data_IF_363952494635
#
_entry.id   IF_363952494635
#
_cell.length_a   1.000
_cell.length_b   1.000
_cell.length_c   1.000
_cell.angle_alpha   90.00
_cell.angle_beta   90.00
_cell.angle_gamma   90.00
#
_symmetry.space_group_name_H-M   'P 1'
#
loop_
_entity.id
_entity.type
_entity.pdbx_description
1 polymer ?
#
# COMPACT_ATOMS: atom_id res chain seq x y z
N UNK A 1 -24.50 -8.64 8.35
CA UNK A 1 -23.76 -7.97 7.22
C UNK A 1 -22.77 -9.07 6.45
N UNK A 2 -22.34 -9.06 5.61
CA UNK A 2 -21.07 -9.50 4.52
C UNK A 2 -20.43 -9.21 4.46
N UNK A 3 -19.12 -9.46 4.57
CA UNK A 3 -17.97 -9.10 4.18
C UNK A 3 -17.32 -9.73 3.49
N UNK A 4 -16.20 -9.21 2.32
CA UNK A 4 -15.52 -9.72 1.37
C UNK A 4 -14.49 -10.11 2.23
N UNK A 5 -13.78 -11.47 2.26
CA UNK A 5 -12.60 -11.74 3.38
C UNK A 5 -11.66 -11.18 2.81
N UNK A 6 -11.25 -10.48 1.53
CA UNK A 6 -10.62 -9.46 1.02
C UNK A 6 -10.58 -7.99 1.81
N UNK A 7 -11.47 -7.80 2.72
CA UNK A 7 -11.21 -6.91 3.79
C UNK A 7 -10.90 -7.03 4.68
N UNK A 8 -10.78 -8.03 5.18
CA UNK A 8 -10.37 -8.48 6.76
C UNK A 8 -8.80 -8.45 6.65
N UNK A 9 -8.06 -8.04 7.71
CA UNK A 9 -6.61 -8.33 7.64
C UNK A 9 -6.20 -9.39 8.12
N UNK A 10 -5.21 -9.99 7.30
CA UNK A 10 -4.67 -10.94 7.25
C UNK A 10 -5.21 -11.60 8.38
N UNK A 11 -4.19 -11.39 9.76
CA UNK A 11 -4.22 -12.24 10.99
C UNK A 11 -5.57 -12.52 11.56
N UNK A 12 -6.44 -11.16 10.94
CA UNK A 12 -7.74 -11.86 11.71
C UNK A 12 -8.63 -12.67 10.61
N UNK A 13 -8.60 -12.91 9.82
CA UNK A 13 -8.87 -13.88 8.67
C UNK A 13 -8.42 -15.30 9.31
N UNK A 14 -6.95 -15.50 9.41
CA UNK A 14 -6.65 -16.61 9.66
C UNK A 14 -6.90 -17.04 10.79
N UNK A 15 -7.31 -16.35 12.39
CA UNK A 15 -7.82 -16.44 13.65
C UNK A 15 -9.38 -17.00 13.27
N UNK A 16 -9.98 -16.74 12.05
CA UNK A 16 -11.70 -16.61 11.79
C UNK A 16 -11.41 -18.32 11.24
N UNK A 17 -10.57 -18.42 10.90
CA UNK A 17 -10.34 -19.93 9.77
C UNK A 17 -10.45 -20.73 10.92
N UNK A 18 -8.94 -20.34 11.34
CA UNK A 18 -8.66 -21.54 12.24
C UNK A 18 -9.85 -21.85 13.61
N UNK A 19 -10.69 -20.93 14.26
CA UNK A 19 -11.47 -21.04 15.08
C UNK A 19 -12.89 -21.98 14.30
N UNK A 20 -13.31 -21.28 12.65
CA UNK A 20 -13.93 -22.57 11.87
C UNK A 20 -13.60 -23.94 11.61
N UNK A 21 -12.20 -24.01 11.23
CA UNK A 21 -12.00 -25.35 11.08
C UNK A 21 -11.55 -26.18 12.20
N UNK A 22 -11.62 -25.96 13.85
CA UNK A 22 -11.13 -26.03 14.87
C UNK A 22 -12.88 -26.14 15.39
N UNK A 23 -13.38 -25.83 15.26
CA UNK A 23 -15.41 -25.98 15.42
C UNK A 23 -15.69 -27.11 15.11
N UNK A 24 -15.75 -27.45 14.04
CA UNK A 24 -16.24 -28.51 13.10
C UNK A 24 -15.09 -29.53 12.84
N UNK A 25 -15.20 -30.53 13.95
CA UNK A 25 -14.56 -31.82 13.62
C UNK A 25 -15.10 -31.97 12.27
N UNK A 26 -14.00 -31.47 10.92
CA UNK A 26 -14.05 -31.97 9.71
C UNK A 26 -13.39 -33.26 10.04
N UNK A 27 -13.78 -34.62 10.63
CA UNK A 27 -13.63 -35.64 10.36
C UNK A 27 -14.09 -36.51 9.27
N UNK A 28 -14.02 -35.96 7.86
CA UNK A 28 -14.28 -36.93 6.86
C UNK A 28 -13.88 -37.87 6.62
N UNK A 29 -13.63 -38.56 7.78
CA UNK A 29 -12.42 -39.64 7.65
C UNK A 29 -11.10 -39.81 7.28
N UNK A 30 -10.31 -38.36 6.88
CA UNK A 30 -9.16 -38.05 6.26
C UNK A 30 -8.14 -37.23 6.94
N UNK A 31 -7.02 -37.89 7.19
CA UNK A 31 -5.85 -36.98 7.91
C UNK A 31 -5.65 -36.00 7.18
N UNK A 32 -6.02 -34.62 7.35
CA UNK A 32 -6.20 -33.53 6.62
C UNK A 32 -5.58 -32.52 7.77
N UNK A 33 -4.50 -31.62 7.39
CA UNK A 33 -3.76 -30.85 8.07
C UNK A 33 -4.03 -29.54 8.45
N UNK A 34 -4.61 -28.68 9.63
CA UNK A 34 -4.90 -27.07 10.03
C UNK A 34 -4.82 -26.43 8.87
N UNK A 35 -3.77 -26.52 8.12
CA UNK A 35 -3.10 -25.68 7.03
C UNK A 35 -4.05 -26.12 5.52
N UNK A 36 -4.29 -27.10 5.43
CA UNK A 36 -4.84 -28.06 4.53
C UNK A 36 -6.38 -27.15 4.50
N UNK A 37 -7.03 -27.42 5.70
CA UNK A 37 -8.49 -27.46 5.94
C UNK A 37 -9.22 -25.72 5.75
N UNK A 38 -7.49 -25.28 6.31
CA UNK A 38 -7.94 -23.42 5.65
C UNK A 38 -7.77 -23.16 4.47
N UNK A 39 -6.66 -24.25 3.37
CA UNK A 39 -6.69 -23.59 2.32
C UNK A 39 -8.28 -24.30 1.62
N UNK A 40 -8.65 -25.15 2.20
CA UNK A 40 -9.96 -25.35 1.35
C UNK A 40 -11.05 -24.54 1.47
N UNK A 41 -11.13 -23.78 2.48
CA UNK A 41 -12.18 -22.87 3.85
C UNK A 41 -11.79 -22.06 2.43
N UNK A 42 -10.92 -21.67 2.35
CA UNK A 42 -10.43 -20.56 1.32
C UNK A 42 -10.89 -20.49 0.19
N UNK A 43 -10.84 -21.55 -0.60
CA UNK A 43 -10.96 -22.04 -1.59
C UNK A 43 -12.82 -21.70 -1.78
N UNK A 44 -13.59 -22.37 -0.62
CA UNK A 44 -14.68 -21.87 -0.58
C UNK A 44 -15.71 -20.96 -0.40
N UNK A 45 -14.28 -19.48 0.04
CA UNK A 45 -14.70 -17.96 0.55
C UNK A 45 -14.55 -17.88 -0.90
N UNK A 46 -13.61 -18.03 -1.89
CA UNK A 46 -13.57 -17.10 -3.02
C UNK A 46 -14.12 -17.35 -4.26
N UNK A 47 -14.97 -19.14 -4.20
CA UNK A 47 -16.00 -19.58 -4.63
C UNK A 47 -17.21 -18.96 -4.40
N UNK A 48 -17.49 -18.34 -3.31
CA UNK A 48 -18.95 -18.40 -2.69
C UNK A 48 -19.76 -18.95 -2.33
N UNK A 49 -19.16 -20.20 -1.74
CA UNK A 49 -19.77 -21.07 -1.07
C UNK A 49 -19.92 -21.04 0.67
N UNK A 50 -19.25 -20.45 1.04
CA UNK A 50 -18.70 -19.52 2.75
C UNK A 50 -18.79 -18.00 2.20
N UNK A 51 -19.54 -17.93 3.34
CA UNK A 51 -19.35 -16.12 3.75
C UNK A 51 -18.78 -15.70 5.18
N UNK A 52 -18.01 -14.74 4.91
CA UNK A 52 -18.08 -13.60 6.31
C UNK A 52 -18.96 -13.06 6.97
N UNK A 53 -19.85 -12.85 7.93
CA UNK A 53 -20.97 -12.19 8.75
C UNK A 53 -20.05 -11.59 9.77
N UNK A 54 -20.70 -10.38 9.35
CA UNK A 54 -20.32 -9.13 10.67
C UNK A 54 -21.89 -9.40 11.45
N UNK A 55 -21.67 -9.05 12.68
CA UNK A 55 -22.84 -9.08 13.55
C UNK A 55 -21.82 -7.42 14.59
N UNK A 56 -23.02 -6.34 14.11
CA UNK A 56 -22.67 -5.29 14.90
C UNK A 56 -23.50 -4.99 16.55
N UNK A 57 -24.11 -6.07 16.88
CA UNK A 57 -24.21 -6.12 18.14
C UNK A 57 -23.14 -6.61 19.05
N UNK A 58 -22.44 -7.68 18.70
CA UNK A 58 -21.39 -8.39 19.26
C UNK A 58 -20.06 -8.13 18.84
N UNK A 59 -20.20 -6.91 18.17
CA UNK A 59 -18.73 -6.93 17.27
C UNK A 59 -18.00 -7.89 16.43
N UNK A 60 -18.16 -8.99 17.02
CA UNK A 60 -17.75 -10.43 15.73
C UNK A 60 -17.85 -10.63 14.52
N UNK A 61 -17.04 -11.11 14.06
CA UNK A 61 -16.92 -11.98 12.63
C UNK A 61 -17.24 -12.99 12.60
N UNK A 62 -18.09 -13.85 11.89
CA UNK A 62 -18.56 -15.27 12.05
C UNK A 62 -17.97 -15.95 10.77
N UNK A 63 -18.30 -16.79 10.21
CA UNK A 63 -18.10 -18.05 9.09
C UNK A 63 -19.17 -18.47 9.10
N UNK A 64 -20.06 -18.44 7.80
CA UNK A 64 -21.28 -18.92 7.44
C UNK A 64 -21.15 -20.14 6.13
N UNK A 65 -21.71 -21.03 5.93
CA UNK A 65 -22.15 -21.41 4.50
C UNK A 65 -22.89 -21.00 3.72
N UNK A 66 -23.04 -20.42 2.83
CA UNK A 66 -23.78 -20.14 1.39
C UNK A 66 -25.37 -20.47 1.99
N UNK A 67 -25.89 -21.45 2.28
CA UNK A 67 -27.24 -22.40 2.31
C UNK A 67 -28.12 -21.25 3.93
N UNK A 68 -27.17 -20.96 4.87
CA UNK A 68 -26.97 -19.93 5.83
C UNK A 68 -28.10 -18.94 5.83
N UNK A 69 -27.28 -17.88 4.63
CA UNK A 69 -27.52 -17.09 3.90
C UNK A 69 -28.47 -16.63 3.58
N UNK A 70 -28.86 -15.55 3.30
CA UNK A 70 -30.67 -14.81 2.35
C UNK A 70 -29.85 -14.54 1.15
N UNK A 71 -31.00 -15.06 0.38
CA UNK A 71 -30.63 -14.13 -0.94
C UNK A 71 -30.78 -13.11 -1.65
N UNK A 72 -31.33 -11.83 -0.58
CA UNK A 72 -31.10 -10.43 0.01
C UNK A 72 -29.61 -10.32 0.19
N UNK A 73 -29.14 -11.07 1.13
CA UNK A 73 -27.75 -10.63 1.88
C UNK A 73 -26.44 -10.82 0.55
N UNK A 74 -26.77 -11.86 -0.06
CA UNK A 74 -26.07 -12.49 -1.18
C UNK A 74 -25.71 -11.22 -2.28
N UNK A 75 -27.22 -10.46 -2.56
CA UNK A 75 -27.12 -9.73 -3.40
C UNK A 75 -26.41 -8.29 -3.21
N UNK A 76 -26.81 -7.78 -1.86
CA UNK A 76 -26.16 -6.86 -1.28
C UNK A 76 -24.81 -6.64 -1.00
N UNK A 77 -24.17 -8.38 -0.70
CA UNK A 77 -22.68 -8.75 -1.05
C UNK A 77 -22.33 -8.69 -2.52
N UNK A 78 -22.32 -8.89 -3.13
CA UNK A 78 -22.41 -8.78 -4.44
C UNK A 78 -22.35 -7.44 -5.50
N UNK A 79 -23.28 -6.55 -4.64
CA UNK A 79 -23.00 -5.13 -5.51
C UNK A 79 -22.07 -4.35 -4.46
N UNK A 80 -21.93 -5.14 -3.00
CA UNK A 80 -20.55 -3.74 -2.28
C UNK A 80 -19.29 -4.85 -2.65
N UNK A 81 -19.07 -5.80 -3.36
CA UNK A 81 -18.09 -6.29 -3.48
C UNK A 81 -17.65 -5.64 -5.21
N UNK A 82 -18.73 -5.68 -5.94
CA UNK A 82 -18.70 -5.25 -7.66
C UNK A 82 -18.21 -3.55 -7.11
N UNK A 83 -18.72 -2.74 -6.14
CA UNK A 83 -18.42 -1.56 -6.17
C UNK A 83 -17.03 -1.25 -5.54
N UNK A 84 -16.55 -1.87 -5.10
CA UNK A 84 -15.18 -2.09 -3.99
C UNK A 84 -14.33 -2.51 -5.42
N UNK A 85 -14.57 -3.91 -6.18
CA UNK A 85 -13.79 -3.45 -8.11
C UNK A 85 -13.86 -2.35 -8.52
N UNK A 86 -14.70 -2.07 -8.35
CA UNK A 86 -15.29 -0.82 -9.42
C UNK A 86 -13.98 0.13 -9.11
N UNK A 87 -14.38 0.97 -7.78
CA UNK A 87 -13.66 1.71 -7.14
C UNK A 87 -11.73 0.92 -7.37
N UNK A 88 -11.47 -0.10 -7.05
CA UNK A 88 -9.92 -0.18 -7.00
C UNK A 88 -9.54 -0.30 -8.56
N UNK A 89 -10.57 -0.34 -9.79
CA UNK A 89 -9.96 -0.52 -11.40
C UNK A 89 -9.86 0.76 -11.36
N UNK A 90 -10.92 2.06 -10.71
CA UNK A 90 -10.59 2.96 -11.25
C UNK A 90 -9.31 3.93 -10.89
N UNK A 91 -9.08 3.53 -9.69
CA UNK A 91 -7.36 3.63 -9.05
C UNK A 91 -6.49 3.60 -9.91
N UNK A 92 -6.78 1.88 -10.23
CA UNK A 92 -5.35 1.34 -11.21
C UNK A 92 -5.50 2.38 -12.25
N UNK A 93 -6.78 2.47 -12.84
CA UNK A 93 -6.78 3.19 -14.35
C UNK A 93 -6.04 4.73 -14.53
N UNK A 94 -6.13 5.17 -13.20
CA UNK A 94 -6.02 6.98 -12.93
C UNK A 94 -4.34 6.79 -12.87
N UNK A 95 -3.64 5.70 -12.04
CA UNK A 95 -2.52 5.10 -11.65
C UNK A 95 -1.67 5.09 -13.01
N UNK A 96 -2.47 4.26 -13.67
CA UNK A 96 -1.87 3.56 -15.12
C UNK A 96 -1.64 5.12 -15.86
N UNK A 97 -2.40 6.06 -15.88
CA UNK A 97 -2.74 7.14 -16.52
C UNK A 97 -1.82 8.23 -16.35
N UNK A 98 -1.43 8.33 -14.87
CA UNK A 98 -0.23 9.19 -14.04
C UNK A 98 0.87 8.78 -14.76
N UNK A 99 1.36 6.82 -14.60
CA UNK A 99 2.60 6.56 -15.29
C UNK A 99 2.76 7.23 -16.34
N UNK A 100 2.04 7.12 -17.24
CA UNK A 100 1.80 7.66 -19.28
C UNK A 100 1.93 8.85 -19.38
N UNK A 101 2.08 9.88 -18.43
CA UNK A 101 1.95 11.01 -18.56
C UNK A 101 3.21 10.91 -17.65
N UNK A 102 3.84 10.40 -16.41
CA UNK A 102 4.98 10.42 -15.60
C UNK A 102 6.27 9.97 -17.10
N UNK A 103 6.05 9.05 -17.64
CA UNK A 103 6.83 8.50 -18.28
C UNK A 103 7.22 9.68 -20.18
N UNK A 104 6.29 10.30 -20.10
CA UNK A 104 6.33 11.50 -20.97
C UNK A 104 7.20 12.43 -21.19
N UNK A 105 6.71 12.75 -20.07
CA UNK A 105 7.59 14.21 -18.80
C UNK A 105 8.48 14.12 -18.54
N UNK A 106 8.97 13.00 -17.86
CA UNK A 106 10.32 12.40 -17.55
C UNK A 106 11.24 12.60 -18.82
N UNK A 107 10.65 11.91 -19.66
CA UNK A 107 11.69 11.73 -20.81
C UNK A 107 11.55 13.04 -21.86
N UNK A 108 10.68 14.17 -21.71
CA UNK A 108 10.92 15.26 -22.63
C UNK A 108 12.38 16.04 -21.02
N UNK A 109 11.60 16.28 -20.04
CA UNK A 109 12.67 17.07 -19.15
C UNK A 109 14.31 16.35 -19.33
N UNK A 110 14.85 14.72 -19.22
CA UNK A 110 15.69 14.13 -19.45
C UNK A 110 16.60 14.80 -21.50
N UNK A 111 15.68 14.95 -22.28
CA UNK A 111 15.96 15.28 -23.30
C UNK A 111 16.79 16.82 -23.12
N UNK A 112 16.31 17.49 -22.17
CA UNK A 112 16.59 18.99 -22.22
C UNK A 112 17.36 19.19 -20.90
N UNK A 113 18.25 17.95 -20.43
CA UNK A 113 19.58 17.56 -19.30
C UNK A 113 18.65 18.52 -18.08
N UNK A 114 17.64 18.58 -17.63
CA UNK A 114 16.68 19.15 -16.57
C UNK A 114 17.31 18.51 -15.16
N UNK A 115 17.52 17.21 -15.41
CA UNK A 115 18.87 15.94 -14.45
C UNK A 115 19.93 15.63 -14.35
N UNK A 116 20.85 15.99 -13.39
CA UNK A 116 19.97 16.43 -12.11
C UNK A 116 19.07 17.30 -11.34
N UNK A 117 18.72 17.71 -10.77
CA UNK A 117 18.10 18.42 -10.73
C UNK A 117 18.79 19.32 -8.85
N UNK A 118 18.55 20.51 -9.12
CA UNK A 118 19.47 21.07 -7.66
C UNK A 118 18.98 21.15 -6.74
N UNK A 119 19.58 20.79 -5.52
CA UNK A 119 18.35 20.44 -4.15
C UNK A 119 18.66 21.04 -2.99
N UNK A 120 19.44 22.43 -3.65
CA UNK A 120 19.43 23.87 -2.45
C UNK A 120 20.78 22.95 -1.24
N UNK A 121 20.33 23.83 -0.43
CA UNK A 121 20.88 23.27 0.84
C UNK A 121 20.51 21.83 1.47
N UNK A 122 20.90 21.14 1.46
CA UNK A 122 20.75 19.99 2.07
C UNK A 122 20.83 19.88 3.90
N UNK A 123 20.08 19.54 4.58
CA UNK A 123 19.30 19.21 5.64
C UNK A 123 19.10 17.68 5.95
N UNK A 124 19.39 17.66 7.56
CA UNK A 124 18.41 16.19 7.57
C UNK A 124 18.09 16.31 9.15
N UNK A 125 17.00 15.70 9.80
CA UNK A 125 16.00 16.04 11.18
C UNK A 125 16.83 15.14 11.89
N UNK A 126 16.72 15.43 13.07
CA UNK A 126 17.48 14.96 14.37
C UNK A 126 17.13 13.63 14.70
N UNK A 127 16.22 13.09 14.19
CA UNK A 127 15.76 11.42 14.17
C UNK A 127 16.60 10.63 13.15
N UNK A 128 16.61 11.26 11.80
CA UNK A 128 17.54 10.86 11.02
C UNK A 128 19.16 10.64 11.49
N UNK A 129 19.09 12.03 12.16
CA UNK A 129 20.85 12.19 12.85
C UNK A 129 20.92 10.92 13.67
N UNK A 130 20.16 10.56 14.69
CA UNK A 130 19.81 9.60 15.39
C UNK A 130 20.69 7.83 15.06
N UNK A 131 19.47 8.31 13.88
CA UNK A 131 19.97 6.80 12.66
C UNK A 131 21.23 6.55 12.70
N UNK A 132 21.71 8.25 12.04
CA UNK A 132 23.25 7.48 11.59
C UNK A 132 24.33 7.19 12.71
N UNK A 133 24.12 7.73 14.02
CA UNK A 133 24.79 7.14 14.89
C UNK A 133 24.51 6.43 15.30
N UNK A 134 23.34 5.60 15.59
CA UNK A 134 23.36 4.18 15.61
C UNK A 134 23.53 3.22 14.35
N UNK A 135 23.89 4.05 13.11
CA UNK A 135 24.73 3.32 12.25
C UNK A 135 23.31 2.30 11.63
N UNK A 136 22.18 2.84 11.65
CA UNK A 136 20.85 2.22 11.06
C UNK A 136 20.43 2.67 9.85
N UNK A 137 21.63 3.84 9.72
CA UNK A 137 21.20 4.83 8.44
C UNK A 137 22.86 5.30 8.29
N UNK A 138 23.34 5.00 6.85
CA UNK A 138 24.84 5.68 6.63
C UNK A 138 24.89 6.97 6.25
N UNK A 139 25.87 7.62 5.70
CA UNK A 139 25.86 9.12 5.22
C UNK A 139 25.83 8.76 2.99
N UNK A 140 26.46 7.32 2.88
CA UNK A 140 26.06 7.19 1.28
C UNK A 140 24.98 6.23 1.42
N UNK A 141 23.68 5.54 2.48
CA UNK A 141 22.15 6.00 1.83
C UNK A 141 21.49 6.92 2.11
N UNK A 142 21.70 8.12 2.62
CA UNK A 142 21.41 9.61 2.71
C UNK A 142 21.95 10.35 1.14
N UNK A 143 23.23 10.26 0.76
CA UNK A 143 23.33 10.55 -0.94
C UNK A 143 22.75 10.05 -1.34
N UNK A 144 22.89 8.42 -1.45
CA UNK A 144 21.73 7.94 -2.18
C UNK A 144 20.16 8.14 -2.52
N UNK A 145 20.06 8.44 -1.32
CA UNK A 145 18.10 9.00 -1.48
C UNK A 145 18.23 10.44 -2.55
N UNK A 146 18.86 11.47 -1.84
CA UNK A 146 19.22 12.65 -2.54
C UNK A 146 19.65 12.57 -3.59
N UNK A 147 20.50 11.67 -4.25
CA UNK A 147 20.86 11.54 -5.76
C UNK A 147 19.69 11.07 -6.24
N UNK A 148 18.81 9.99 -6.43
CA UNK A 148 17.68 9.45 -6.43
C UNK A 148 16.47 11.00 -6.99
N UNK A 149 16.37 11.41 -5.67
CA UNK A 149 16.01 12.54 -5.56
C UNK A 149 15.82 13.50 -7.17
N UNK A 150 17.22 13.62 -7.14
CA UNK A 150 17.82 14.19 -7.85
C UNK A 150 17.90 14.12 -9.07
N UNK A 151 17.79 12.84 -9.30
CA UNK A 151 17.16 12.48 -10.42
C UNK A 151 16.20 11.55 -11.11
N UNK A 152 14.91 12.50 -10.35
CA UNK A 152 13.83 12.06 -10.90
C UNK A 152 12.61 10.73 -10.41
N UNK A 153 13.38 9.98 -9.82
CA UNK A 153 13.28 8.30 -9.03
C UNK A 153 12.01 8.43 -8.25
N UNK A 154 11.45 9.05 -7.54
CA UNK A 154 10.69 10.10 -6.24
C UNK A 154 10.29 8.52 -5.51
N UNK A 155 10.89 7.27 -5.47
CA UNK A 155 10.89 6.09 -4.76
C UNK A 155 9.41 5.36 -4.78
N UNK A 156 8.89 4.87 -3.38
CA UNK A 156 7.36 4.59 -3.69
C UNK A 156 6.48 5.10 -3.60
N UNK A 157 6.35 6.21 -3.99
CA UNK A 157 5.00 7.16 -4.18
C UNK A 157 4.45 7.30 -5.25
N UNK A 158 2.87 7.52 -5.06
CA UNK A 158 1.68 6.92 -6.22
C UNK A 158 2.55 7.69 -7.49
N UNK A 159 1.66 7.07 -8.68
CA UNK A 159 2.44 7.66 -9.89
C UNK A 159 1.52 9.67 -10.03
N UNK A 160 0.44 9.74 -9.55
CA UNK A 160 0.13 10.69 -8.95
C UNK A 160 0.56 11.78 -8.89
N UNK A 161 1.73 11.35 -7.47
CA UNK A 161 2.96 12.29 -6.89
C UNK A 161 3.73 12.24 -7.44
N UNK A 162 4.29 11.22 -7.72
CA UNK A 162 5.71 11.18 -9.21
C UNK A 162 5.31 12.21 -10.26
N UNK A 163 4.49 12.07 -10.90
CA UNK A 163 4.14 13.32 -11.94
C UNK A 163 3.55 14.87 -11.40
N UNK A 164 3.39 14.74 -10.25
CA UNK A 164 3.37 16.19 -9.74
C UNK A 164 4.46 17.09 -8.52
N UNK A 165 5.97 15.84 -8.86
CA UNK A 165 6.98 16.73 -8.56
C UNK A 165 7.69 16.99 -9.55
N UNK A 166 7.45 15.93 -11.16
CA UNK A 166 8.05 16.54 -12.52
C UNK A 166 7.43 17.87 -12.65
N UNK A 167 6.09 17.91 -12.64
CA UNK A 167 5.24 19.71 -13.00
C UNK A 167 5.93 20.42 -11.82
N UNK A 168 6.35 20.37 -10.66
CA UNK A 168 6.79 21.26 -9.56
C UNK A 168 8.54 21.54 -9.96
N UNK A 169 9.36 20.71 -11.05
CA UNK A 169 10.77 21.35 -10.84
C UNK A 169 10.46 22.33 -11.72
N UNK A 170 9.64 22.58 -12.93
CA UNK A 170 9.40 24.26 -13.35
C UNK A 170 9.06 25.46 -12.69
N UNK A 171 8.05 24.96 -11.82
CA UNK A 171 7.14 25.83 -11.69
C UNK A 171 7.66 25.94 -10.15
N UNK A 172 8.96 25.57 -9.50
CA UNK A 172 9.84 26.12 -8.50
C UNK A 172 8.41 25.20 -7.21
N UNK A 173 7.93 24.56 -7.67
CA UNK A 173 7.03 24.12 -6.19
C UNK A 173 7.43 22.94 -5.18
N UNK A 174 6.74 22.67 -4.12
CA UNK A 174 6.74 21.59 -2.85
C UNK A 174 7.02 20.28 -3.61
N UNK A 175 7.77 19.71 -3.41
CA UNK A 175 8.68 17.98 -3.41
C UNK A 175 8.83 17.51 -2.62
N UNK A 176 8.18 16.17 -2.92
CA UNK A 176 8.52 15.49 -1.77
C UNK A 176 8.80 13.90 -2.71
N UNK A 177 9.77 13.11 -1.59
CA UNK A 177 10.04 11.41 -2.18
C UNK A 177 10.23 10.62 -0.77
N UNK A 178 9.61 9.40 -1.19
CA UNK A 178 9.55 8.55 -0.11
C UNK A 178 10.48 7.35 -0.52
N UNK A 179 11.79 6.82 0.29
CA UNK A 179 12.52 5.47 0.22
C UNK A 179 12.75 4.80 1.14
N UNK A 180 12.34 3.65 0.65
CA UNK A 180 12.96 2.25 2.26
C UNK A 180 14.09 2.27 1.84
N UNK A 181 14.90 2.42 3.27
CA UNK A 181 16.33 1.86 3.55
C UNK A 181 16.78 1.49 5.02
N UNK A 182 17.25 0.48 4.64
CA UNK A 182 17.52 -0.19 5.81
C UNK A 182 16.33 -0.96 6.66
N UNK A 183 15.19 -1.32 6.11
CA UNK A 183 13.89 -0.86 7.61
C UNK A 183 13.59 0.34 7.26
N UNK A 184 14.04 1.63 7.34
CA UNK A 184 13.65 2.81 7.72
C UNK A 184 13.11 3.60 6.43
N UNK A 185 11.84 4.10 6.42
CA UNK A 185 11.35 4.94 5.94
C UNK A 185 11.57 6.39 6.02
N UNK A 186 12.33 6.54 4.47
CA UNK A 186 13.18 8.17 4.95
C UNK A 186 12.54 8.82 3.77
N UNK A 187 11.39 10.26 4.05
CA UNK A 187 11.21 11.16 2.90
C UNK A 187 12.16 12.25 2.94
N UNK A 188 12.23 12.55 1.59
CA UNK A 188 13.13 13.85 0.64
C UNK A 188 12.28 14.35 0.89
N UNK A 189 12.37 16.00 1.29
CA UNK A 189 11.04 17.07 0.82
C UNK A 189 12.13 18.05 0.34
N UNK A 190 11.89 19.22 -1.21
CA UNK A 190 12.03 20.18 -1.41
C UNK A 190 10.92 21.45 -1.20
N UNK A 191 11.45 22.06 -0.49
CA UNK A 191 10.56 23.51 -0.07
C UNK A 191 10.21 23.88 -1.61
N UNK A 192 9.26 24.58 -1.54
CA UNK A 192 8.65 25.70 -2.68
C UNK A 192 9.99 26.38 -3.25
N UNK A 193 10.88 27.26 -4.23
CA UNK A 193 12.03 27.72 -4.41
C UNK A 193 12.75 27.39 -4.73
N UNK A 194 13.34 25.77 -3.83
CA UNK A 194 14.23 24.87 -4.01
C UNK A 194 14.92 25.00 -3.32
N UNK A 195 15.33 26.06 -2.67
CA UNK A 195 16.57 26.57 -1.55
C UNK A 195 16.39 25.40 -0.58
N UNK A 196 16.10 25.00 -0.18
CA UNK A 196 15.86 23.82 0.76
C UNK A 196 15.71 22.33 0.18
N UNK A 197 16.09 21.31 0.77
CA UNK A 197 15.77 19.49 0.67
C UNK A 197 16.54 19.60 1.70
N UNK A 198 15.55 18.81 2.72
CA UNK A 198 15.74 17.98 4.36
C UNK A 198 15.17 16.34 3.89
N UNK A 199 16.30 15.88 4.32
CA UNK A 199 15.68 14.11 4.72
C UNK A 199 15.21 14.41 6.26
N UNK A 200 13.98 13.60 6.21
CA UNK A 200 13.07 13.24 7.49
C UNK A 200 12.83 11.94 7.64
N UNK A 201 12.44 11.59 8.89
CA UNK A 201 11.44 10.29 8.69
C UNK A 201 10.15 10.23 8.68
N UNK A 202 9.28 9.53 8.11
CA UNK A 202 7.97 9.11 7.85
C UNK A 202 7.06 9.41 8.75
N UNK A 203 7.26 8.87 9.81
CA UNK A 203 6.72 9.03 11.37
C UNK A 203 6.66 10.62 11.66
N UNK A 204 7.07 11.28 11.29
CA UNK A 204 7.05 12.99 11.64
C UNK A 204 6.18 13.52 11.08
N UNK A 205 4.75 12.98 10.50
CA UNK A 205 3.83 13.52 10.28
C UNK A 205 2.34 13.65 11.36
#
# INVERSE_FOLDING_TARGET
MLIPHTQLQPQTLDDLMTDYVTRDGTADGTFTTLGERKAQLLEKLEREEAFITFNHEHLQACLVSRHEVSAEAIRDFEQAKAALSADRSADAAYEAKCQAAFETLYTELQASSTFPIALGRTTQTRDVHALQLDSKVTLEDLQGVLYKHSMGDYGSLTWGDKLQNLRAIRQKDYMLSLYEVRGQMLCVEMWAGHELTQVRLRTEY
#
